data_IF_220101799511
#
_entry.id   IF_220101799511
#
_cell.length_a   1.000
_cell.length_b   1.000
_cell.length_c   1.000
_cell.angle_alpha   90.00
_cell.angle_beta   90.00
_cell.angle_gamma   90.00
#
_symmetry.space_group_name_H-M   'P 1'
#
loop_
_entity.id
_entity.type
_entity.pdbx_description
1 polymer ?
#
# COMPACT_ATOMS: atom_id res chain seq x y z
N UNK A 1 15.62 -7.48 -8.29
CA UNK A 1 14.38 -7.75 -7.25
C UNK A 1 13.66 -7.24 -8.12
N UNK A 2 11.82 -7.59 -8.75
CA UNK A 2 10.66 -7.63 -9.17
C UNK A 2 10.62 -7.01 -8.23
N UNK A 3 9.06 -5.95 -8.72
CA UNK A 3 7.87 -5.14 -7.72
C UNK A 3 7.12 -6.36 -8.06
N UNK A 4 6.04 -6.03 -6.44
CA UNK A 4 5.36 -6.95 -6.59
C UNK A 4 4.24 -6.30 -6.68
N UNK A 5 3.66 -6.60 -7.97
CA UNK A 5 2.07 -5.79 -8.40
C UNK A 5 0.78 -6.68 -8.31
N UNK A 6 -0.44 -5.73 -8.20
CA UNK A 6 -1.36 -6.59 -8.45
C UNK A 6 -1.89 -7.19 -9.44
N UNK A 7 -2.24 -8.46 -9.44
CA UNK A 7 -2.71 -9.68 -10.42
C UNK A 7 -3.65 -9.23 -11.63
N UNK A 8 -4.39 -7.96 -11.24
CA UNK A 8 -4.83 -7.58 -12.33
C UNK A 8 -4.44 -6.11 -13.06
N UNK A 9 -2.75 -5.68 -12.65
CA UNK A 9 -2.18 -4.69 -13.25
C UNK A 9 -1.61 -5.96 -14.04
N UNK A 10 -1.09 -5.14 -15.68
CA UNK A 10 0.12 -6.04 -16.18
C UNK A 10 1.35 -5.27 -15.75
N UNK A 11 2.47 -6.04 -15.05
CA UNK A 11 3.64 -5.48 -14.99
C UNK A 11 4.69 -4.57 -15.70
N UNK A 12 5.15 -3.35 -15.47
CA UNK A 12 5.34 -2.61 -16.65
C UNK A 12 7.09 -3.90 -16.93
N UNK A 13 7.02 -4.28 -18.17
CA UNK A 13 8.24 -4.45 -18.36
C UNK A 13 9.60 -3.76 -18.25
N UNK A 14 10.88 -4.56 -17.56
CA UNK A 14 11.78 -3.71 -17.19
C UNK A 14 12.18 -2.93 -15.46
N UNK A 15 10.26 -2.78 -15.15
CA UNK A 15 10.41 -2.03 -14.03
C UNK A 15 11.15 -3.18 -12.70
N UNK A 16 12.04 -2.67 -11.48
CA UNK A 16 12.16 -3.40 -10.78
C UNK A 16 12.57 -2.56 -9.42
N UNK A 17 12.60 -2.89 -8.47
CA UNK A 17 12.63 -2.05 -6.83
C UNK A 17 14.06 -2.91 -6.52
N UNK A 18 15.10 -2.36 -5.83
CA UNK A 18 15.73 -2.65 -5.15
C UNK A 18 15.08 -2.18 -3.56
N UNK A 19 14.70 -2.94 -2.89
CA UNK A 19 14.00 -2.87 -1.47
C UNK A 19 15.30 -2.44 -0.73
N UNK A 20 16.26 -2.86 -0.41
CA UNK A 20 17.76 -2.50 0.42
C UNK A 20 17.74 -0.54 0.35
N UNK A 21 17.89 0.10 -0.47
CA UNK A 21 18.09 1.12 -1.32
C UNK A 21 16.94 1.88 -1.45
N UNK A 22 15.92 1.33 -1.75
CA UNK A 22 14.62 1.43 -1.96
C UNK A 22 14.82 2.64 -2.99
N UNK A 23 15.52 2.00 -4.06
CA UNK A 23 15.26 3.05 -5.51
C UNK A 23 14.67 2.13 -6.74
N UNK A 24 14.21 2.85 -7.41
CA UNK A 24 13.49 2.32 -9.04
C UNK A 24 13.99 1.93 -10.13
N UNK A 25 14.39 1.07 -10.94
CA UNK A 25 14.89 0.98 -11.86
C UNK A 25 13.90 0.38 -13.19
N UNK A 26 14.26 0.97 -14.60
CA UNK A 26 13.98 0.34 -15.86
C UNK A 26 15.17 0.36 -16.58
N UNK A 27 15.20 -1.30 -16.44
CA UNK A 27 16.22 -1.27 -17.59
C UNK A 27 17.20 -1.26 -16.47
N UNK A 28 18.39 -0.84 -17.11
CA UNK A 28 19.36 -0.20 -17.08
C UNK A 28 18.96 1.41 -16.25
N UNK A 29 17.82 2.12 -16.01
CA UNK A 29 18.13 3.80 -15.93
C UNK A 29 17.52 3.37 -14.34
N UNK A 30 18.01 4.11 -14.02
CA UNK A 30 18.14 4.43 -12.38
C UNK A 30 16.89 5.34 -12.36
N UNK A 31 16.25 6.35 -11.84
CA UNK A 31 15.34 6.61 -11.29
C UNK A 31 16.01 7.59 -10.11
N UNK A 32 16.53 9.04 -10.28
CA UNK A 32 17.01 9.62 -9.05
C UNK A 32 16.47 9.59 -7.88
N UNK A 33 15.05 9.91 -7.95
CA UNK A 33 14.35 9.80 -7.02
C UNK A 33 12.77 9.09 -7.02
N UNK A 34 12.62 8.95 -5.67
CA UNK A 34 11.10 8.00 -5.65
C UNK A 34 10.07 9.15 -5.34
N UNK A 35 9.02 8.80 -5.88
CA UNK A 35 7.86 9.68 -4.83
C UNK A 35 8.05 10.13 -3.50
N UNK A 36 8.13 9.43 -2.65
CA UNK A 36 8.29 10.01 -1.07
C UNK A 36 9.59 10.64 -1.14
N UNK A 37 10.57 10.25 -1.37
CA UNK A 37 11.70 11.01 -1.74
C UNK A 37 11.70 12.53 -1.80
N UNK A 38 10.71 12.86 -3.41
CA UNK A 38 10.40 14.09 -3.39
C UNK A 38 9.53 14.80 -2.71
N UNK A 39 8.86 13.93 -1.50
CA UNK A 39 7.74 14.56 -0.93
C UNK A 39 8.72 14.86 0.64
N UNK A 40 9.53 13.91 0.66
CA UNK A 40 10.05 14.44 1.43
C UNK A 40 11.29 15.11 1.93
N UNK A 41 11.77 15.58 1.08
CA UNK A 41 12.56 17.15 0.27
C UNK A 41 12.20 18.27 1.11
N UNK A 42 11.52 18.44 1.02
CA UNK A 42 10.76 20.04 1.72
C UNK A 42 10.64 19.79 3.02
N UNK A 43 10.33 18.56 3.81
CA UNK A 43 10.26 18.45 5.17
C UNK A 43 11.57 19.24 6.02
N UNK A 44 11.46 20.02 7.37
CA UNK A 44 12.40 20.11 7.77
C UNK A 44 13.09 18.97 8.79
N UNK A 45 14.43 19.00 9.32
CA UNK A 45 14.91 17.96 10.05
C UNK A 45 14.14 17.61 11.37
N UNK A 46 13.35 18.52 12.01
CA UNK A 46 12.75 18.21 13.04
C UNK A 46 10.78 17.34 12.37
N UNK A 47 10.66 18.31 11.01
CA UNK A 47 9.80 16.90 10.71
C UNK A 47 10.15 15.72 10.53
N UNK A 48 11.38 15.46 10.52
CA UNK A 48 11.48 14.26 9.53
C UNK A 48 11.97 13.42 10.99
N UNK A 49 12.63 13.98 11.90
CA UNK A 49 12.58 13.61 13.41
C UNK A 49 11.10 12.86 14.26
N UNK A 50 9.89 14.02 13.91
CA UNK A 50 8.85 13.83 14.05
C UNK A 50 7.83 12.53 13.81
N UNK A 51 8.23 12.22 12.93
CA UNK A 51 7.87 11.35 11.99
C UNK A 51 7.80 9.75 12.13
N UNK A 52 9.99 9.80 12.11
CA UNK A 52 10.26 8.67 12.71
C UNK A 52 9.61 8.35 13.82
N UNK A 53 9.99 8.82 15.01
CA UNK A 53 9.78 9.00 16.30
C UNK A 53 8.42 8.39 16.16
N UNK A 54 7.14 8.83 15.63
CA UNK A 54 6.02 7.80 15.53
C UNK A 54 5.92 6.68 14.65
N UNK A 55 7.36 5.93 14.19
CA UNK A 55 7.49 4.80 13.28
C UNK A 55 6.72 3.39 13.51
N UNK A 56 7.41 3.65 15.14
CA UNK A 56 5.96 2.35 15.69
C UNK A 56 5.03 2.25 15.64
N UNK A 57 4.15 3.38 15.63
CA UNK A 57 2.81 3.71 15.44
C UNK A 57 2.06 3.62 14.19
N UNK A 58 2.45 4.35 13.10
CA UNK A 58 1.90 4.31 11.91
C UNK A 58 2.61 3.61 11.11
N UNK A 59 3.52 2.36 11.19
CA UNK A 59 4.01 1.62 10.10
C UNK A 59 3.04 0.33 9.86
N UNK A 60 3.11 -0.39 11.24
CA UNK A 60 2.25 -1.62 11.50
C UNK A 60 0.66 -1.08 11.00
N UNK A 61 0.49 0.37 11.26
CA UNK A 61 -1.25 0.65 10.60
C UNK A 61 -1.40 0.67 9.20
N UNK A 62 -0.27 1.44 8.82
CA UNK A 62 -0.11 1.80 7.21
C UNK A 62 -0.31 0.44 6.67
N UNK A 63 0.76 -0.54 6.86
CA UNK A 63 1.26 -1.83 6.25
C UNK A 63 -0.45 -2.96 6.31
N UNK A 64 -1.01 -2.63 6.88
CA UNK A 64 -2.43 -3.93 7.60
C UNK A 64 -3.47 -2.68 6.65
N UNK A 65 -3.68 -1.23 6.92
CA UNK A 65 -4.94 -0.69 6.25
C UNK A 65 -4.39 -1.04 4.50
N UNK A 66 -2.82 -1.18 4.28
CA UNK A 66 -2.49 -1.40 2.89
C UNK A 66 -2.82 -2.81 2.40
N UNK A 67 -2.50 -3.71 3.48
CA UNK A 67 -2.82 -4.74 2.69
C UNK A 67 -4.71 -5.04 2.89
N UNK A 68 -5.22 -5.14 3.75
CA UNK A 68 -6.77 -5.04 3.69
C UNK A 68 -7.25 -4.44 2.30
N UNK A 69 -6.82 -3.42 1.91
CA UNK A 69 -7.23 -3.11 0.87
C UNK A 69 -6.63 -3.77 -0.66
N UNK A 70 -6.13 -4.27 -0.56
CA UNK A 70 -5.09 -5.33 -1.38
C UNK A 70 -6.30 -6.03 -1.72
N UNK A 71 -6.24 -7.22 -0.71
CA UNK A 71 -7.19 -8.18 -0.22
C UNK A 71 -8.89 -7.91 -0.84
N UNK A 72 -9.29 -7.04 -0.35
CA UNK A 72 -10.36 -6.19 -0.59
C UNK A 72 -10.61 -6.32 -2.36
N UNK A 73 -9.87 -5.77 -2.93
CA UNK A 73 -9.67 -5.40 -4.47
C UNK A 73 -9.47 -6.62 -5.28
N UNK A 74 -8.90 -7.42 -4.46
CA UNK A 74 -8.21 -9.01 -5.03
C UNK A 74 -9.52 -9.60 -4.84
N UNK A 75 -10.53 -9.71 -3.96
CA UNK A 75 -11.48 -10.36 -3.87
C UNK A 75 -12.67 -10.50 -4.25
N UNK A 76 -12.77 -8.72 -4.71
CA UNK A 76 -14.09 -7.76 -5.71
C UNK A 76 -13.94 -8.13 -6.93
N UNK A 77 -12.51 -7.90 -7.47
CA UNK A 77 -12.35 -7.78 -8.92
C UNK A 77 -11.90 -8.59 -9.75
N UNK A 78 -11.16 -9.79 -8.75
CA UNK A 78 -10.39 -10.89 -9.63
C UNK A 78 -11.19 -12.22 -9.20
N UNK A 79 -11.75 -12.35 -7.80
CA UNK A 79 -12.28 -13.36 -7.74
C UNK A 79 -13.88 -13.10 -7.44
N UNK A 80 -14.01 -12.17 -7.80
CA UNK A 80 -15.71 -11.97 -8.20
C UNK A 80 -16.33 -12.06 -7.37
N UNK A 81 -16.06 -11.56 -5.71
CA UNK A 81 -16.91 -11.83 -4.49
C UNK A 81 -18.29 -10.79 -4.31
N UNK A 82 -18.81 -10.61 -3.89
CA UNK A 82 -19.91 -9.46 -3.23
C UNK A 82 -18.85 -8.53 -2.65
N UNK A 83 -19.45 -7.46 -2.18
CA UNK A 83 -18.31 -6.46 -1.32
C UNK A 83 -18.77 -7.01 -0.25
N UNK A 84 -19.85 -7.78 0.61
CA UNK A 84 -19.31 -8.01 1.91
C UNK A 84 -18.62 -8.84 2.16
N UNK A 85 -18.90 -10.41 1.03
CA UNK A 85 -17.68 -11.07 1.24
C UNK A 85 -16.14 -10.63 1.50
N UNK A 86 -15.78 -10.06 -0.10
CA UNK A 86 -14.81 -9.13 0.38
C UNK A 86 -14.15 -8.39 1.62
N UNK A 87 -15.00 -7.77 2.19
CA UNK A 87 -14.77 -6.74 3.35
C UNK A 87 -15.05 -8.06 4.49
N UNK A 88 -14.94 -8.81 4.79
CA UNK A 88 -15.45 -10.26 4.90
C UNK A 88 -13.53 -11.15 4.91
N UNK A 89 -13.24 -11.22 4.38
CA UNK A 89 -12.02 -11.79 3.80
C UNK A 89 -11.17 -10.91 4.00
N UNK A 90 -11.42 -9.75 3.91
CA UNK A 90 -9.93 -8.73 4.11
C UNK A 90 -9.95 -8.26 5.81
N UNK A 91 -11.26 -8.57 6.95
CA UNK A 91 -10.98 -8.65 7.87
C UNK A 91 -10.21 -10.00 8.67
N UNK A 92 -10.51 -10.82 8.07
CA UNK A 92 -9.79 -12.04 8.57
C UNK A 92 -8.41 -12.50 8.05
N UNK A 93 -8.31 -12.04 6.86
CA UNK A 93 -6.72 -12.18 6.53
C UNK A 93 -6.05 -11.05 7.54
N UNK A 94 -6.67 -9.79 7.36
CA UNK A 94 -5.72 -8.73 7.68
C UNK A 94 -5.91 -8.77 9.65
N UNK A 95 -6.58 -9.71 10.48
CA UNK A 95 -6.77 -9.90 11.92
C UNK A 95 -7.49 -8.84 13.00
N UNK A 96 -8.01 -8.09 11.83
CA UNK A 96 -7.47 -6.03 12.56
C UNK A 96 -9.24 -5.73 13.63
N UNK A 97 -8.83 -6.20 14.42
CA UNK A 97 -10.43 -5.38 14.95
C UNK A 97 -9.46 -3.84 15.73
N UNK A 98 -7.94 -3.92 16.00
CA UNK A 98 -7.64 -2.70 16.26
C UNK A 98 -7.19 -1.91 15.27
N UNK A 99 -7.40 -2.10 13.93
CA UNK A 99 -7.00 -1.21 12.90
C UNK A 99 -8.60 -1.10 12.73
N UNK A 100 -9.88 -1.54 12.66
CA UNK A 100 -11.17 -1.68 12.04
C UNK A 100 -11.46 -0.70 11.43
N UNK A 101 -11.27 0.68 12.61
CA UNK A 101 -12.14 2.08 12.58
C UNK A 101 -11.05 2.93 11.78
N UNK A 102 -10.11 2.43 10.97
CA UNK A 102 -9.39 2.78 10.08
C UNK A 102 -9.57 2.23 8.74
N UNK A 103 -10.14 0.88 8.65
CA UNK A 103 -10.19 -0.45 7.12
C UNK A 103 -11.46 0.32 6.48
N UNK A 104 -12.47 0.20 8.01
CA UNK A 104 -13.98 0.16 7.46
C UNK A 104 -14.31 1.29 6.71
N UNK A 105 -13.73 2.65 6.84
CA UNK A 105 -14.29 3.89 6.47
C UNK A 105 -14.19 3.88 4.93
N UNK A 106 -12.65 2.96 4.66
CA UNK A 106 -12.06 2.94 3.20
C UNK A 106 -12.69 2.51 2.31
N UNK A 107 -12.91 0.89 2.87
CA UNK A 107 -13.83 0.05 2.23
C UNK A 107 -15.32 -0.10 1.81
N UNK A 108 -16.11 1.07 2.51
CA UNK A 108 -17.36 1.55 2.50
C UNK A 108 -17.56 2.55 1.54
N UNK A 109 -16.41 3.28 0.43
CA UNK A 109 -16.76 4.30 0.05
C UNK A 109 -17.50 4.27 -1.60
N UNK A 110 -17.99 4.48 -2.07
CA UNK A 110 -18.49 4.85 -3.30
C UNK A 110 -17.85 4.33 -4.64
N UNK A 111 -16.82 4.84 -4.12
CA UNK A 111 -15.45 4.62 -5.63
C UNK A 111 -15.53 3.50 -6.12
N UNK A 112 -15.80 2.26 -4.96
CA UNK A 112 -15.34 1.06 -5.24
C UNK A 112 -16.69 0.23 -6.21
N UNK A 113 -17.37 1.16 -6.45
CA UNK A 113 -19.08 0.54 -7.21
C UNK A 113 -19.21 1.04 -8.58
N UNK A 114 -17.96 2.46 -8.84
CA UNK A 114 -17.74 2.94 -10.35
C UNK A 114 -16.96 2.43 -11.02
#
# INVERSE_FOLDING_TARGET
>A
MTITTSTWLDPIPGLWRDEAAHRYWLGDHLFPVSITGVLAYGLSDYAKRSIEAKRPIWEPRGTIVHAALEHYSQARFLAGKSAREALLDAETLCGHHQYRDWILPLLQLPLWDE
#
